data_IF_461768639648
#
_entry.id   IF_461768639648
#
_cell.length_a   1.000
_cell.length_b   1.000
_cell.length_c   1.000
_cell.angle_alpha   90.00
_cell.angle_beta   90.00
_cell.angle_gamma   90.00
#
_symmetry.space_group_name_H-M   'P 1'
#
loop_
_entity.id
_entity.type
_entity.pdbx_description
1 polymer ?
#
# COMPACT_ATOMS: atom_id res chain seq x y z
N UNK A 1 47.97 71.53 -17.04
CA UNK A 1 48.27 70.39 -16.64
C UNK A 1 47.35 69.53 -16.16
N UNK A 2 47.50 67.82 -16.73
CA UNK A 2 46.72 67.07 -16.52
C UNK A 2 45.57 66.84 -16.18
N UNK A 3 44.58 66.53 -17.14
CA UNK A 3 43.40 64.98 -17.69
C UNK A 3 44.26 63.92 -16.87
N UNK A 4 43.80 63.30 -15.55
CA UNK A 4 43.80 61.98 -15.83
C UNK A 4 42.34 61.14 -16.02
N UNK A 5 42.73 60.40 -17.12
CA UNK A 5 41.45 59.54 -17.24
C UNK A 5 41.81 58.11 -17.19
N UNK A 6 40.73 57.65 -16.38
CA UNK A 6 41.14 56.53 -15.75
C UNK A 6 39.96 55.24 -16.89
N UNK A 7 40.78 54.42 -17.15
CA UNK A 7 40.52 53.17 -18.17
C UNK A 7 39.53 52.00 -17.42
N UNK A 8 38.29 51.99 -17.36
CA UNK A 8 37.67 51.29 -16.65
C UNK A 8 37.13 50.12 -17.89
N UNK A 9 38.41 48.96 -17.38
CA UNK A 9 37.60 47.19 -18.21
C UNK A 9 36.38 47.03 -18.06
N UNK A 10 35.45 47.04 -18.64
CA UNK A 10 34.20 45.93 -18.73
C UNK A 10 34.90 44.42 -18.62
N UNK A 11 34.74 44.10 -17.84
CA UNK A 11 34.44 42.41 -17.29
C UNK A 11 33.09 41.55 -18.26
N UNK A 12 33.07 41.54 -19.22
CA UNK A 12 31.38 40.78 -19.07
C UNK A 12 31.74 38.97 -19.27
N UNK A 13 31.20 38.86 -18.37
CA UNK A 13 31.20 37.87 -17.67
C UNK A 13 30.08 36.98 -18.42
N UNK A 14 30.65 35.85 -19.24
CA UNK A 14 29.38 35.16 -20.02
C UNK A 14 28.96 34.16 -19.06
N UNK A 15 27.63 34.38 -18.49
CA UNK A 15 26.55 33.53 -18.22
C UNK A 15 26.21 32.49 -18.71
N UNK A 16 27.16 30.85 -18.95
CA UNK A 16 26.49 29.79 -19.67
C UNK A 16 24.77 29.84 -18.89
N UNK A 17 23.77 29.86 -19.49
CA UNK A 17 22.43 29.70 -19.19
C UNK A 17 22.54 28.18 -19.87
N UNK A 18 22.61 27.22 -19.43
CA UNK A 18 22.44 25.78 -20.37
C UNK A 18 20.90 25.51 -20.16
N UNK A 19 21.12 25.53 -21.44
CA UNK A 19 19.32 25.76 -22.06
C UNK A 19 19.38 23.92 -22.44
N UNK A 20 18.64 23.54 -21.33
CA UNK A 20 18.06 21.99 -21.66
C UNK A 20 17.09 21.95 -22.95
N UNK A 21 18.17 21.47 -23.74
CA UNK A 21 17.20 21.40 -25.40
C UNK A 21 16.66 19.95 -25.01
N UNK A 22 15.00 19.95 -25.10
CA UNK A 22 14.27 18.89 -25.13
C UNK A 22 14.85 17.74 -25.83
N UNK A 23 15.67 16.53 -25.07
CA UNK A 23 16.13 15.92 -26.55
C UNK A 23 15.06 15.06 -27.32
N UNK A 24 14.99 14.88 -28.15
CA UNK A 24 14.28 14.56 -28.95
C UNK A 24 14.51 12.44 -28.86
N UNK A 25 13.69 12.27 -28.01
CA UNK A 25 14.00 11.00 -27.36
C UNK A 25 13.27 9.94 -28.02
N UNK A 26 11.95 10.39 -28.98
CA UNK A 26 11.46 9.57 -29.90
C UNK A 26 12.15 9.11 -31.46
N UNK A 27 13.35 9.72 -31.69
CA UNK A 27 13.92 9.71 -33.00
C UNK A 27 15.48 8.92 -32.28
N UNK A 28 15.80 9.09 -31.00
CA UNK A 28 17.33 8.75 -30.67
C UNK A 28 17.47 6.95 -31.28
N UNK A 29 17.73 6.59 -32.24
CA UNK A 29 18.03 5.26 -32.61
C UNK A 29 19.20 4.82 -31.49
N UNK A 30 20.15 5.30 -30.96
CA UNK A 30 21.11 4.70 -29.86
C UNK A 30 20.36 4.45 -29.17
N UNK A 31 19.31 5.33 -27.84
CA UNK A 31 18.67 5.00 -26.83
C UNK A 31 17.59 3.92 -27.27
N UNK A 32 16.95 3.24 -28.11
CA UNK A 32 16.03 2.54 -28.67
C UNK A 32 17.07 1.46 -28.80
N UNK A 33 18.29 1.43 -29.11
CA UNK A 33 18.77 0.00 -29.18
C UNK A 33 19.57 -0.44 -27.78
N UNK A 34 19.81 0.38 -27.05
CA UNK A 34 20.33 0.54 -25.60
C UNK A 34 18.67 0.05 -24.88
N UNK A 35 17.50 0.00 -24.90
CA UNK A 35 16.26 -0.14 -24.93
C UNK A 35 15.65 -1.48 -25.02
N UNK A 36 16.36 -2.30 -26.10
CA UNK A 36 16.42 -3.25 -26.16
C UNK A 36 17.38 -3.80 -25.71
N UNK A 37 18.55 -3.71 -25.32
CA UNK A 37 19.64 -4.58 -25.14
C UNK A 37 19.80 -4.94 -23.72
N UNK A 38 19.02 -3.82 -22.86
CA UNK A 38 18.40 -3.89 -21.25
C UNK A 38 17.89 -4.60 -21.38
N UNK A 39 16.66 -4.60 -21.91
CA UNK A 39 15.34 -5.39 -21.73
C UNK A 39 15.62 -7.09 -22.20
N UNK A 40 16.36 -7.51 -22.90
CA UNK A 40 16.97 -8.65 -23.29
C UNK A 40 17.85 -8.88 -21.86
N UNK A 41 18.31 -8.28 -21.46
CA UNK A 41 19.42 -8.15 -20.45
C UNK A 41 18.47 -9.08 -19.09
N UNK A 42 17.29 -7.90 -18.93
CA UNK A 42 16.42 -8.19 -17.54
C UNK A 42 15.49 -9.09 -18.17
N UNK A 43 14.77 -9.63 -19.10
CA UNK A 43 14.54 -10.56 -19.50
C UNK A 43 15.06 -12.28 -19.35
N UNK A 44 16.32 -12.05 -19.66
CA UNK A 44 17.48 -13.56 -18.92
C UNK A 44 17.43 -13.24 -17.59
N UNK A 45 17.43 -12.18 -16.74
CA UNK A 45 17.39 -12.02 -15.49
C UNK A 45 18.64 -11.49 -15.65
N UNK A 46 19.82 -11.54 -16.22
CA UNK A 46 21.65 -10.52 -16.14
C UNK A 46 21.38 -9.24 -15.64
N UNK A 47 20.59 -8.78 -14.51
CA UNK A 47 20.43 -7.60 -14.21
C UNK A 47 21.63 -6.68 -13.88
N UNK A 48 22.77 -7.29 -13.36
CA UNK A 48 24.23 -6.78 -13.16
C UNK A 48 24.57 -6.15 -14.62
N UNK A 49 24.43 -6.75 -15.63
CA UNK A 49 24.51 -6.21 -17.10
C UNK A 49 23.48 -5.48 -17.49
N UNK A 50 22.18 -5.59 -16.98
CA UNK A 50 20.87 -4.65 -17.43
C UNK A 50 21.54 -3.41 -17.02
N UNK A 51 21.54 -2.89 -15.49
CA UNK A 51 21.80 -1.71 -14.69
C UNK A 51 22.02 -0.55 -15.14
N UNK A 52 23.63 -0.98 -15.95
CA UNK A 52 24.18 0.56 -16.67
C UNK A 52 23.71 0.62 -17.73
N UNK A 53 23.33 0.37 -18.46
CA UNK A 53 22.31 0.08 -20.37
C UNK A 53 20.95 0.80 -19.65
N UNK A 54 20.40 0.36 -19.13
CA UNK A 54 18.89 0.52 -18.28
C UNK A 54 19.13 1.92 -17.40
N UNK A 55 19.87 2.37 -16.98
CA UNK A 55 20.31 3.81 -16.01
C UNK A 55 20.63 4.87 -17.31
N UNK A 56 21.43 4.57 -18.44
CA UNK A 56 21.51 5.36 -19.11
C UNK A 56 20.31 5.86 -20.00
N UNK A 57 19.30 4.73 -20.88
CA UNK A 57 18.05 4.95 -21.07
C UNK A 57 17.16 5.46 -19.73
N UNK A 58 17.05 5.91 -18.78
CA UNK A 58 16.40 6.15 -17.49
C UNK A 58 16.79 7.42 -17.75
N UNK A 59 17.80 7.55 -17.77
CA UNK A 59 18.63 9.10 -17.19
C UNK A 59 18.47 10.12 -18.22
N UNK A 60 18.43 9.72 -19.50
CA UNK A 60 18.30 10.45 -20.60
C UNK A 60 16.60 10.50 -21.27
N UNK A 61 16.35 9.21 -21.18
CA UNK A 61 14.99 9.55 -22.06
C UNK A 61 14.14 8.54 -21.36
N UNK A 62 13.68 8.92 -19.88
CA UNK A 62 11.90 7.67 -19.23
C UNK A 62 11.19 7.56 -20.21
N UNK A 63 10.92 8.67 -21.00
CA UNK A 63 9.47 9.07 -21.45
C UNK A 63 10.08 7.71 -22.76
N UNK A 64 10.89 7.75 -23.06
CA UNK A 64 11.05 6.62 -24.30
C UNK A 64 10.09 5.37 -24.31
N UNK A 65 9.94 4.55 -23.20
CA UNK A 65 8.98 3.29 -23.25
C UNK A 65 8.95 3.19 -22.24
N UNK A 66 7.42 2.67 -21.71
CA UNK A 66 7.57 1.94 -20.26
C UNK A 66 8.26 1.24 -19.40
N UNK A 67 8.76 0.09 -20.23
CA UNK A 67 9.48 -0.99 -20.33
C UNK A 67 10.99 -0.52 -19.26
N UNK A 68 11.38 1.40 -19.83
CA UNK A 68 12.22 1.51 -18.46
C UNK A 68 11.84 1.39 -17.24
N UNK A 69 10.95 1.99 -17.21
CA UNK A 69 9.90 1.73 -15.54
C UNK A 69 9.99 -0.01 -15.34
N UNK A 70 9.16 -0.64 -15.79
CA UNK A 70 9.03 -2.20 -15.42
C UNK A 70 10.34 -2.61 -15.06
N UNK A 71 11.08 -2.83 -16.13
CA UNK A 71 12.34 -3.16 -15.96
C UNK A 71 13.51 -2.84 -14.81
N UNK A 72 13.09 -1.67 -14.72
CA UNK A 72 13.87 -0.78 -14.35
C UNK A 72 13.17 -1.30 -12.51
N UNK A 73 12.40 -1.13 -12.05
CA UNK A 73 11.95 -1.66 -10.76
C UNK A 73 12.65 -3.18 -10.49
N UNK A 74 12.52 -4.47 -11.64
CA UNK A 74 13.28 -5.66 -11.43
C UNK A 74 14.50 -5.72 -10.95
N UNK A 75 15.59 -4.56 -12.08
CA UNK A 75 16.92 -4.45 -11.66
C UNK A 75 17.02 -3.68 -10.48
N UNK A 76 16.28 -2.69 -9.61
CA UNK A 76 16.84 -2.17 -8.50
C UNK A 76 16.09 -3.47 -7.66
N UNK A 77 14.94 -3.88 -7.59
CA UNK A 77 14.75 -5.16 -6.55
C UNK A 77 15.97 -5.96 -6.43
N UNK A 78 16.43 -6.42 -7.45
CA UNK A 78 17.54 -7.82 -7.69
C UNK A 78 18.62 -6.36 -7.07
N UNK A 79 18.91 -5.46 -7.14
CA UNK A 79 20.25 -4.66 -6.69
C UNK A 79 19.91 -4.85 -4.74
N UNK A 80 18.50 -4.23 -4.55
CA UNK A 80 18.50 -4.31 -2.79
C UNK A 80 18.51 -5.79 -2.48
N UNK A 81 18.21 -6.56 -3.25
CA UNK A 81 18.31 -7.99 -2.37
C UNK A 81 19.70 -8.78 -2.52
N UNK A 82 21.00 -8.41 -3.37
CA UNK A 82 22.02 -8.60 -3.49
C UNK A 82 22.76 -7.88 -2.52
N UNK A 83 22.45 -6.54 -2.35
CA UNK A 83 23.40 -5.21 -1.55
C UNK A 83 22.81 -5.32 -0.17
N UNK A 84 23.77 -4.60 0.81
CA UNK A 84 23.17 -4.49 2.17
C UNK A 84 23.70 -3.24 2.65
N UNK A 85 23.25 -2.69 3.45
CA UNK A 85 24.18 -1.39 4.39
C UNK A 85 23.77 -0.03 3.36
N UNK A 86 23.82 0.54 3.46
CA UNK A 86 24.10 2.08 2.43
C UNK A 86 23.64 1.82 1.06
N UNK A 87 24.54 0.64 0.71
CA UNK A 87 24.05 0.73 -1.24
C UNK A 87 22.76 0.11 -1.35
N UNK A 88 22.29 -0.51 -0.55
CA UNK A 88 20.43 -0.84 -0.12
C UNK A 88 19.75 -0.08 0.19
N UNK A 89 20.26 0.77 0.80
CA UNK A 89 19.27 2.12 1.13
C UNK A 89 19.35 2.92 0.06
N UNK A 90 20.75 3.21 -0.68
CA UNK A 90 20.60 4.07 -1.93
C UNK A 90 19.82 3.51 -2.56
N UNK A 91 19.66 1.83 -3.45
CA UNK A 91 19.15 1.20 -3.74
C UNK A 91 17.39 1.57 -4.19
N UNK A 92 17.05 1.42 -2.98
CA UNK A 92 15.62 1.98 -2.33
C UNK A 92 15.49 3.21 -2.83
N UNK A 93 15.62 4.01 -2.38
CA UNK A 93 15.45 5.60 -2.75
C UNK A 93 15.39 5.60 -4.01
N UNK A 94 16.49 5.12 -5.08
CA UNK A 94 16.16 4.60 -6.51
C UNK A 94 15.18 4.28 -6.93
N UNK A 95 14.35 3.34 -6.05
CA UNK A 95 13.23 2.34 -6.63
C UNK A 95 12.18 3.36 -6.63
N UNK A 96 12.00 4.12 -5.17
CA UNK A 96 11.08 5.04 -5.13
C UNK A 96 10.99 6.38 -5.73
N UNK A 97 11.87 6.81 -6.43
CA UNK A 97 12.15 7.70 -7.42
C UNK A 97 11.61 7.64 -8.71
N UNK A 98 12.33 5.91 -9.17
CA UNK A 98 11.46 5.32 -9.98
C UNK A 98 10.05 5.20 -10.57
N UNK A 99 9.17 5.06 -8.92
CA UNK A 99 7.91 4.96 -9.01
C UNK A 99 7.28 6.04 -9.23
N UNK A 100 7.90 7.26 -8.71
CA UNK A 100 7.76 8.67 -8.98
C UNK A 100 7.50 9.25 -10.04
N UNK A 101 8.75 9.03 -11.00
CA UNK A 101 8.92 9.27 -12.33
C UNK A 101 7.91 8.42 -13.26
N UNK A 102 7.82 7.27 -13.40
CA UNK A 102 6.51 6.44 -13.63
C UNK A 102 5.10 6.68 -13.89
N UNK A 103 4.75 7.21 -12.53
CA UNK A 103 3.53 7.94 -12.44
C UNK A 103 3.57 9.06 -12.93
N UNK A 104 4.31 10.01 -13.04
CA UNK A 104 4.31 11.00 -14.03
C UNK A 104 4.65 11.24 -15.44
N UNK A 105 5.39 9.97 -15.88
CA UNK A 105 5.48 9.80 -17.11
C UNK A 105 4.61 8.97 -17.88
N UNK A 106 4.18 8.25 -17.30
CA UNK A 106 2.82 7.09 -18.12
C UNK A 106 1.93 6.86 -17.06
N UNK A 107 1.13 8.10 -16.44
CA UNK A 107 -0.24 7.87 -15.42
C UNK A 107 -1.70 7.43 -15.83
N UNK A 108 -0.97 6.69 -17.00
CA UNK A 108 -2.49 5.80 -17.45
C UNK A 108 -2.26 3.86 -17.19
N UNK A 109 -1.06 3.69 -17.23
CA UNK A 109 -0.10 2.64 -16.94
C UNK A 109 -0.48 1.75 -15.38
N UNK A 110 -0.92 2.66 -14.76
CA UNK A 110 -0.71 2.22 -13.13
C UNK A 110 -1.64 3.26 -12.27
N UNK A 111 -2.02 2.87 -11.61
CA UNK A 111 -3.08 3.96 -11.06
C UNK A 111 -2.36 4.99 -10.20
N UNK A 112 -2.89 5.95 -9.67
CA UNK A 112 -2.09 6.66 -8.73
C UNK A 112 -1.98 6.00 -7.17
N UNK A 113 -3.12 4.52 -7.09
CA UNK A 113 -3.43 4.25 -5.90
C UNK A 113 -2.67 3.29 -5.67
N UNK A 114 -2.44 2.56 -7.24
CA UNK A 114 -1.37 1.53 -6.92
C UNK A 114 0.20 1.90 -6.77
N UNK A 115 0.42 3.44 -7.22
CA UNK A 115 1.92 4.08 -6.91
C UNK A 115 1.98 4.16 -5.75
N UNK A 116 0.98 4.94 -5.35
CA UNK A 116 0.91 5.30 -3.70
C UNK A 116 1.43 3.96 -2.39
N UNK A 117 0.63 2.77 -2.60
CA UNK A 117 1.01 1.89 -1.97
C UNK A 117 2.48 1.05 -2.04
N UNK A 118 2.43 0.90 -3.63
CA UNK A 118 4.13 0.57 -4.42
C UNK A 118 4.96 1.67 -3.19
N UNK A 119 5.00 2.72 -3.13
CA UNK A 119 5.78 3.39 -2.51
C UNK A 119 5.79 3.47 -1.03
N UNK A 120 4.57 3.29 -0.33
CA UNK A 120 4.90 2.96 1.36
C UNK A 120 4.90 1.78 1.47
N UNK A 121 4.82 0.90 0.76
CA UNK A 121 5.05 -0.83 0.94
C UNK A 121 6.71 -0.33 0.74
N UNK A 122 7.50 -0.14 -0.27
CA UNK A 122 8.73 0.03 0.37
C UNK A 122 9.50 0.93 1.18
N UNK A 123 8.97 1.99 1.53
CA UNK A 123 9.35 2.55 2.47
C UNK A 123 9.17 2.20 3.94
N UNK A 124 8.50 0.92 3.98
CA UNK A 124 8.22 0.34 5.17
C UNK A 124 8.89 -0.21 5.08
N UNK A 125 9.23 -1.73 4.32
CA UNK A 125 10.30 -3.01 4.02
C UNK A 125 11.68 -2.48 4.20
N UNK A 126 12.09 -1.59 3.50
CA UNK A 126 13.18 -0.97 3.33
C UNK A 126 14.00 0.34 4.62
N UNK A 127 12.87 0.29 5.27
CA UNK A 127 13.13 1.67 6.83
C UNK A 127 13.42 2.71 6.53
N UNK A 128 13.23 3.39 4.89
CA UNK A 128 13.65 4.06 4.34
C UNK A 128 12.90 5.65 4.55
N UNK A 129 11.30 5.22 5.17
CA UNK A 129 10.12 6.48 5.19
C UNK A 129 9.85 6.25 6.94
N UNK A 130 9.14 7.73 7.16
CA UNK A 130 8.72 7.72 8.31
C UNK A 130 7.17 7.06 8.22
N UNK A 131 7.09 6.94 9.76
CA UNK A 131 5.12 6.56 9.93
C UNK A 131 4.53 8.15 8.92
N UNK A 132 4.59 8.90 8.80
CA UNK A 132 3.55 10.41 8.17
C UNK A 132 3.80 10.14 6.80
N UNK A 133 5.08 9.60 6.54
CA UNK A 133 4.97 9.44 4.85
C UNK A 133 4.31 8.46 4.72
N UNK A 134 4.46 7.76 4.87
CA UNK A 134 4.10 6.33 4.71
C UNK A 134 2.34 6.38 5.12
N UNK A 135 1.58 6.84 5.99
CA UNK A 135 0.36 6.93 6.15
C UNK A 135 0.08 7.93 4.91
N UNK A 136 0.36 9.14 4.45
CA UNK A 136 -0.04 9.82 4.14
C UNK A 136 0.22 9.78 2.32
N UNK A 137 0.62 8.60 2.05
CA UNK A 137 0.68 8.06 1.00
C UNK A 137 -0.63 6.80 0.95
N UNK A 138 -0.87 6.10 2.14
CA UNK A 138 -1.46 5.09 2.16
C UNK A 138 -3.24 5.84 2.47
N UNK A 139 -3.36 6.66 2.80
CA UNK A 139 -4.54 7.52 3.34
C UNK A 139 -4.72 8.29 2.03
N UNK A 140 -3.98 9.06 1.19
CA UNK A 140 -4.73 9.19 -0.28
C UNK A 140 -5.27 8.57 -0.86
N UNK A 141 -4.30 7.35 -0.92
CA UNK A 141 -4.67 5.86 -1.92
C UNK A 141 -5.90 5.60 -1.42
N UNK A 142 -6.12 5.04 0.04
CA UNK A 142 -7.28 4.76 0.32
C UNK A 142 -8.46 5.73 0.37
N UNK A 143 -8.73 7.40 -0.03
CA UNK A 143 -9.42 8.12 0.10
C UNK A 143 -9.76 8.24 -1.21
N UNK A 144 -8.58 8.42 -2.22
CA UNK A 144 -9.06 8.93 -3.25
C UNK A 144 -9.65 7.35 -4.11
N UNK A 145 -9.23 6.19 -3.65
CA UNK A 145 -9.92 5.21 -4.70
C UNK A 145 -9.85 4.09 -4.08
N UNK A 146 -10.73 4.50 -3.09
CA UNK A 146 -11.10 3.30 -1.65
C UNK A 146 -11.35 1.89 -2.85
N UNK A 147 -12.14 1.53 -3.85
CA UNK A 147 -12.32 0.76 -4.44
C UNK A 147 -11.22 -0.15 -4.98
N UNK A 148 -10.13 0.67 -5.32
CA UNK A 148 -9.04 -0.02 -6.01
C UNK A 148 -7.52 -1.20 -4.81
N UNK A 149 -8.03 -0.20 -4.15
CA UNK A 149 -7.18 -0.32 -2.47
C UNK A 149 -7.53 -1.84 -1.64
N UNK A 150 -6.52 -2.70 -3.13
CA UNK A 150 -6.93 -4.41 -2.31
C UNK A 150 -5.80 -5.13 -1.92
N UNK A 151 -4.62 -4.27 -2.02
CA UNK A 151 -3.17 -5.04 -0.82
C UNK A 151 -3.62 -5.03 0.57
N UNK A 152 -3.70 -6.20 0.65
CA UNK A 152 -3.78 -6.94 2.10
C UNK A 152 -2.59 -6.17 2.82
N UNK A 153 -1.47 -5.67 2.69
CA UNK A 153 -0.21 -5.70 3.61
C UNK A 153 -0.08 -4.09 3.99
N UNK A 154 -0.73 -3.23 2.69
CA UNK A 154 -1.24 -1.93 2.67
C UNK A 154 -2.42 -1.52 3.62
N UNK A 155 -3.28 -1.92 3.32
CA UNK A 155 -4.22 -1.62 4.31
C UNK A 155 -3.95 -1.97 5.68
N UNK A 156 -3.07 -3.26 6.55
CA UNK A 156 -2.67 -3.50 7.77
C UNK A 156 -1.89 -1.92 8.04
N UNK A 157 -1.15 -1.91 6.82
CA UNK A 157 0.29 -0.49 7.20
C UNK A 157 -0.59 1.41 7.59
N UNK A 158 -1.55 0.91 7.00
CA UNK A 158 -2.38 2.29 6.71
C UNK A 158 -3.24 2.69 8.03
N UNK A 159 -3.80 1.56 8.57
CA UNK A 159 -4.21 1.45 9.99
C UNK A 159 -3.23 1.37 11.40
N UNK A 160 -1.95 0.40 10.69
CA UNK A 160 -0.96 0.51 11.64
C UNK A 160 -0.19 2.08 12.12
N UNK A 161 0.07 2.60 10.75
CA UNK A 161 1.06 4.20 10.95
C UNK A 161 0.01 5.12 11.58
N UNK A 162 -1.14 5.05 11.04
CA UNK A 162 -2.00 5.58 12.10
C UNK A 162 -2.29 5.88 13.41
N UNK A 163 -2.30 4.62 13.88
CA UNK A 163 -1.96 4.21 15.34
C UNK A 163 -0.65 4.87 15.96
N UNK A 164 0.19 4.64 15.66
CA UNK A 164 1.53 5.24 16.00
C UNK A 164 1.89 6.35 15.79
N UNK A 165 1.30 7.20 15.02
CA UNK A 165 1.03 8.51 14.77
C UNK A 165 0.07 8.71 16.06
N UNK A 166 -1.15 8.37 16.30
CA UNK A 166 -1.48 8.98 17.37
C UNK A 166 -0.79 8.81 18.72
N UNK A 167 -0.54 7.39 18.97
CA UNK A 167 0.86 7.26 20.15
C UNK A 167 1.82 8.53 20.12
N UNK A 168 2.29 8.54 18.73
CA UNK A 168 3.07 10.03 19.50
C UNK A 168 2.38 11.26 19.38
N UNK A 169 1.31 11.59 19.68
CA UNK A 169 0.02 12.54 19.83
C UNK A 169 -0.27 13.43 18.29
N UNK A 170 0.26 13.01 17.40
CA UNK A 170 -0.02 13.78 16.11
C UNK A 170 -0.85 13.49 15.51
N UNK A 171 -2.10 12.55 16.07
CA UNK A 171 -3.54 11.77 15.20
C UNK A 171 -3.89 11.64 16.37
N UNK A 172 -5.49 12.24 16.05
CA UNK A 172 -7.50 12.11 16.94
C UNK A 172 -6.97 11.34 17.63
N UNK A 173 -7.39 10.51 18.76
CA UNK A 173 -8.10 8.88 18.71
C UNK A 173 -9.24 8.48 18.29
N UNK A 174 -9.94 9.33 17.53
CA UNK A 174 -11.20 9.74 16.65
C UNK A 174 -11.16 9.14 14.92
N UNK A 175 -9.41 9.86 14.85
CA UNK A 175 -9.48 9.59 13.62
C UNK A 175 -9.14 8.47 13.51
N UNK A 176 -8.75 7.45 13.98
CA UNK A 176 -7.99 5.67 14.49
C UNK A 176 -9.34 5.19 14.74
N UNK A 177 -10.59 5.48 15.12
CA UNK A 177 -11.75 5.15 15.19
C UNK A 177 -12.10 4.90 13.70
N UNK A 178 -12.30 6.22 12.90
CA UNK A 178 -13.09 6.32 11.80
C UNK A 178 -12.00 5.60 10.87
N UNK A 179 -10.79 5.18 11.09
CA UNK A 179 -9.90 4.36 9.92
C UNK A 179 -10.01 2.88 10.24
N UNK A 180 -10.53 2.40 11.67
CA UNK A 180 -10.61 1.11 11.81
C UNK A 180 -11.89 0.71 11.02
N UNK A 181 -13.33 2.00 11.21
CA UNK A 181 -14.34 0.96 10.46
C UNK A 181 -13.98 1.19 9.03
N UNK A 182 -13.42 2.06 8.33
CA UNK A 182 -13.39 1.80 7.01
C UNK A 182 -12.69 0.80 6.56
N UNK A 183 -11.40 0.71 7.18
CA UNK A 183 -10.47 -1.00 6.90
C UNK A 183 -11.03 -1.67 7.19
N UNK A 184 -11.92 -2.44 8.36
CA UNK A 184 -13.14 -3.34 8.19
C UNK A 184 -13.77 -3.86 7.44
N UNK A 185 -13.96 -2.14 7.22
CA UNK A 185 -15.44 -2.50 5.85
C UNK A 185 -14.64 -3.05 4.64
N UNK A 186 -13.73 -2.45 4.46
CA UNK A 186 -12.84 -2.14 3.25
C UNK A 186 -12.76 -3.72 3.38
N UNK A 187 -11.92 -4.45 4.34
CA UNK A 187 -11.32 -5.67 4.45
C UNK A 187 -12.51 -6.98 4.10
N UNK A 188 -13.55 -6.86 4.71
CA UNK A 188 -15.23 -7.50 4.49
C UNK A 188 -15.51 -7.51 3.04
N UNK A 189 -15.62 -6.28 2.27
CA UNK A 189 -15.89 -6.08 0.95
C UNK A 189 -14.91 -6.79 0.57
N UNK A 190 -13.64 -6.87 0.61
CA UNK A 190 -12.60 -7.68 -0.63
C UNK A 190 -12.80 -9.16 -0.24
N UNK A 191 -13.12 -9.56 0.80
CA UNK A 191 -13.38 -10.68 1.36
C UNK A 191 -14.35 -11.20 0.63
N UNK A 192 -15.53 -10.53 0.61
CA UNK A 192 -16.98 -11.13 -0.11
C UNK A 192 -16.82 -11.14 -1.74
N UNK A 193 -16.17 -10.38 -2.02
CA UNK A 193 -15.77 -10.26 -3.57
C UNK A 193 -15.22 -11.55 -4.50
N UNK A 194 -13.96 -12.29 -3.18
CA UNK A 194 -13.39 -13.17 -3.14
C UNK A 194 -14.20 -14.25 -3.12
N UNK A 195 -15.10 -14.23 -1.92
CA UNK A 195 -15.67 -15.59 -1.63
C UNK A 195 -17.05 -15.79 -2.80
N UNK A 196 -17.27 -14.92 -3.13
CA UNK A 196 -18.44 -14.61 -4.54
C UNK A 196 -17.64 -15.08 -5.65
N UNK A 197 -16.24 -15.01 -5.85
CA UNK A 197 -15.56 -16.09 -6.97
C UNK A 197 -15.14 -17.10 -6.87
N UNK A 198 -14.97 -17.67 -5.42
CA UNK A 198 -14.73 -18.87 -5.38
C UNK A 198 -16.32 -19.74 -5.09
N UNK A 199 -17.39 -19.39 -5.22
CA UNK A 199 -18.46 -19.91 -4.63
C UNK A 199 -18.86 -20.13 -6.48
N UNK A 200 -18.40 -19.46 -7.48
CA UNK A 200 -18.44 -19.59 -8.64
C UNK A 200 -18.60 -21.04 -9.25
N UNK A 201 -17.23 -21.52 -8.69
CA UNK A 201 -16.16 -22.67 -9.13
C UNK A 201 -16.85 -23.69 -8.28
N UNK A 202 -17.41 -24.05 -7.31
CA UNK A 202 -17.69 -24.88 -6.00
C UNK A 202 -17.94 -26.33 -6.88
N UNK A 203 -19.11 -26.13 -7.38
CA UNK A 203 -19.52 -26.86 -8.05
C UNK A 203 -18.90 -27.62 -9.55
N UNK A 204 -18.10 -27.19 -9.57
CA UNK A 204 -17.14 -27.42 -10.63
C UNK A 204 -15.62 -28.56 -10.02
N UNK A 205 -15.33 -27.95 -8.47
CA UNK A 205 -14.52 -28.54 -7.81
C UNK A 205 -14.58 -29.90 -7.73
N UNK A 206 -16.26 -30.18 -6.70
CA UNK A 206 -16.62 -31.09 -6.22
C UNK A 206 -16.93 -31.53 -7.30
N UNK A 207 -17.20 -31.88 -8.71
CA UNK A 207 -17.45 -32.85 -9.82
C UNK A 207 -16.05 -32.71 -10.56
N UNK A 208 -15.13 -32.54 -9.91
CA UNK A 208 -13.64 -32.65 -10.37
C UNK A 208 -13.47 -32.16 -11.76
N UNK A 209 -14.15 -31.44 -12.34
CA UNK A 209 -13.52 -30.55 -13.67
C UNK A 209 -13.31 -29.39 -13.69
N UNK A 210 -12.25 -29.23 -12.81
CA UNK A 210 -12.06 -27.61 -12.68
C UNK A 210 -10.71 -27.57 -13.95
N UNK A 211 -10.07 -26.48 -14.38
CA UNK A 211 -8.99 -26.47 -15.38
C UNK A 211 -7.99 -26.08 -14.67
N UNK A 212 -6.50 -26.67 -14.44
CA UNK A 212 -5.42 -26.27 -14.16
C UNK A 212 -5.24 -24.54 -14.04
N UNK A 213 -5.84 -23.64 -14.68
CA UNK A 213 -5.97 -22.34 -14.36
C UNK A 213 -7.16 -21.87 -13.44
N UNK A 214 -8.11 -22.68 -13.54
CA UNK A 214 -9.42 -22.65 -12.33
C UNK A 214 -8.67 -22.92 -11.57
N UNK A 215 -7.66 -23.88 -10.73
CA UNK A 215 -7.92 -24.24 -9.39
C UNK A 215 -6.14 -23.20 -9.06
N UNK A 216 -5.72 -22.66 -9.95
CA UNK A 216 -4.52 -21.75 -9.38
C UNK A 216 -5.39 -20.48 -9.13
N UNK A 217 -6.39 -20.48 -9.71
CA UNK A 217 -7.32 -19.17 -9.16
C UNK A 217 -7.96 -19.51 -8.28
N UNK A 218 -8.26 -20.25 -7.68
CA UNK A 218 -9.56 -20.42 -6.67
C UNK A 218 -8.08 -20.46 -5.52
N UNK A 219 -6.77 -21.01 -5.62
CA UNK A 219 -5.97 -21.16 -4.43
C UNK A 219 -5.35 -20.21 -4.19
N UNK A 220 -5.48 -19.34 -5.28
CA UNK A 220 -4.95 -17.47 -4.96
C UNK A 220 -6.19 -16.55 -4.59
N UNK A 221 -7.56 -16.89 -4.63
CA UNK A 221 -8.80 -16.53 -4.21
C UNK A 221 -8.54 -16.93 -2.48
N UNK A 222 -8.07 -18.87 -2.17
CA UNK A 222 -8.27 -18.31 -0.84
C UNK A 222 -7.33 -17.92 0.35
N UNK A 223 -6.07 -17.87 -0.34
CA UNK A 223 -5.27 -17.49 0.03
C UNK A 223 -5.21 -16.28 0.56
N UNK A 224 -5.84 -15.71 -0.09
CA UNK A 224 -6.30 -13.85 -0.28
C UNK A 224 -7.44 -13.83 0.74
N UNK A 225 -8.55 -14.64 0.95
CA UNK A 225 -9.29 -14.50 2.04
C UNK A 225 -8.69 -15.00 3.31
N UNK A 226 -7.43 -16.02 3.79
CA UNK A 226 -6.75 -16.40 4.77
C UNK A 226 -5.67 -14.73 4.83
N UNK A 227 -4.90 -14.11 4.04
CA UNK A 227 -4.75 -12.95 4.57
C UNK A 227 -5.55 -11.82 4.68
N UNK A 228 -6.48 -11.65 4.73
CA UNK A 228 -7.62 -10.68 4.79
C UNK A 228 -7.91 -11.02 6.10
N UNK A 229 -8.32 -12.19 6.74
CA UNK A 229 -8.77 -12.44 8.24
C UNK A 229 -7.48 -12.36 8.83
N UNK A 230 -6.26 -12.76 8.77
CA UNK A 230 -4.65 -12.17 9.28
C UNK A 230 -4.92 -10.91 9.21
N UNK A 231 -4.87 -10.16 8.64
CA UNK A 231 -4.80 -8.69 8.66
C UNK A 231 -6.09 -8.12 9.54
N UNK A 232 -7.25 -8.52 9.57
CA UNK A 232 -8.52 -8.08 10.33
C UNK A 232 -8.48 -8.55 11.61
N UNK A 233 -7.88 -9.72 12.00
CA UNK A 233 -6.99 -9.91 13.46
C UNK A 233 -5.81 -9.04 14.26
N UNK A 234 -5.33 -8.47 12.86
CA UNK A 234 -3.92 -7.99 13.11
C UNK A 234 -4.36 -6.68 13.48
N UNK A 235 -5.45 -5.62 12.48
CA UNK A 235 -6.15 -4.65 12.80
C UNK A 235 -6.79 -4.05 14.28
N UNK A 236 -7.59 -5.41 14.62
CA UNK A 236 -7.88 -5.40 16.09
C UNK A 236 -7.36 -5.79 17.37
N UNK A 237 -6.52 -6.24 16.79
CA UNK A 237 -5.23 -6.19 18.16
C UNK A 237 -4.83 -4.97 18.29
N UNK A 238 -4.31 -4.00 17.36
CA UNK A 238 -3.79 -2.89 17.40
C UNK A 238 -4.56 -1.74 18.15
N UNK A 239 -5.87 -2.11 17.56
CA UNK A 239 -6.62 -1.11 17.77
C UNK A 239 -6.75 -1.32 19.73
N UNK A 240 -6.92 -2.89 19.79
CA UNK A 240 -7.31 -3.52 21.40
C UNK A 240 -6.00 -2.76 21.83
N UNK A 241 -5.14 -2.52 21.50
CA UNK A 241 -3.94 -1.83 22.74
C UNK A 241 -4.20 -0.58 22.80
N UNK A 242 -4.80 0.32 22.43
CA UNK A 242 -5.54 1.39 22.92
C UNK A 242 -7.05 1.33 23.51
N UNK A 243 -7.74 0.31 23.22
CA UNK A 243 -8.63 -0.29 24.11
C UNK A 243 -8.96 -0.45 25.43
N UNK A 244 -9.86 1.26 25.74
CA UNK A 244 -10.33 1.07 27.16
C UNK A 244 -11.85 1.04 27.43
N UNK A 245 -12.53 0.88 28.35
CA UNK A 245 -14.37 1.00 27.77
C UNK A 245 -14.56 2.71 27.71
N UNK A 246 -13.96 3.38 27.79
CA UNK A 246 -14.65 4.67 27.54
C UNK A 246 -14.09 5.04 25.94
N UNK A 247 -12.74 4.58 25.65
CA UNK A 247 -12.65 4.18 23.83
C UNK A 247 -13.62 3.20 22.98
N UNK A 248 -13.54 2.07 24.05
CA UNK A 248 -14.72 1.20 22.71
C UNK A 248 -16.18 1.38 22.88
N UNK A 249 -17.06 1.69 24.00
CA UNK A 249 -18.16 1.95 24.28
C UNK A 249 -18.81 2.88 23.49
N UNK A 250 -17.89 4.25 22.69
CA UNK A 250 -18.30 5.31 21.75
C UNK A 250 -18.50 4.33 20.03
N UNK A 251 -17.32 3.82 20.27
CA UNK A 251 -16.81 2.81 18.90
C UNK A 251 -17.83 2.11 18.70
N UNK A 252 -18.22 1.19 19.46
CA UNK A 252 -18.56 -0.09 19.14
C UNK A 252 -20.31 0.84 19.19
N UNK A 253 -20.62 1.51 19.66
CA UNK A 253 -22.07 1.90 19.82
C UNK A 253 -21.77 3.00 18.32
N UNK A 254 -21.18 3.32 17.55
CA UNK A 254 -21.33 3.89 16.14
C UNK A 254 -21.36 3.47 15.14
N UNK A 255 -20.93 2.01 15.60
CA UNK A 255 -21.11 0.60 14.49
C UNK A 255 -21.84 -0.53 14.48
N UNK A 256 -22.88 -0.08 15.78
CA UNK A 256 -23.28 -1.40 15.82
C UNK A 256 -24.64 -1.67 14.44
N UNK A 257 -25.39 -0.91 14.22
CA UNK A 257 -26.08 -0.67 13.74
C UNK A 257 -25.68 -1.28 11.94
N UNK A 258 -24.87 -0.92 11.74
CA UNK A 258 -24.04 -1.37 10.16
C UNK A 258 -23.70 -2.74 10.19
N UNK A 259 -23.74 -3.19 11.41
CA UNK A 259 -22.51 -4.54 11.39
C UNK A 259 -23.53 -5.49 12.13
N UNK A 260 -24.90 -5.22 12.90
CA UNK A 260 -26.13 -6.11 14.06
C UNK A 260 -25.95 -7.82 12.88
N UNK A 261 -25.97 -7.78 12.23
CA UNK A 261 -25.77 -8.77 10.94
C UNK A 261 -24.22 -9.43 10.48
N UNK A 262 -23.35 -8.63 10.77
CA UNK A 262 -21.99 -9.32 10.83
C UNK A 262 -21.55 -10.53 12.07
N UNK A 263 -21.71 -11.15 11.46
CA UNK A 263 -21.36 -12.63 13.04
C UNK A 263 -19.61 -12.54 13.16
N UNK A 264 -19.08 -12.12 12.09
CA UNK A 264 -17.15 -11.98 12.72
C UNK A 264 -17.50 -10.63 13.15
N UNK A 265 -17.75 -9.51 13.06
CA UNK A 265 -17.18 -8.19 13.45
C UNK A 265 -18.40 -8.39 15.23
N UNK A 266 -19.42 -9.05 14.80
CA UNK A 266 -19.88 -8.97 16.49
C UNK A 266 -19.56 -10.13 17.48
N UNK A 267 -18.82 -10.94 16.66
CA UNK A 267 -18.08 -11.78 17.39
C UNK A 267 -16.85 -11.39 18.08
N UNK A 268 -15.77 -10.55 17.79
CA UNK A 268 -14.89 -9.70 17.62
C UNK A 268 -15.14 -8.37 18.70
N UNK A 269 -16.33 -8.30 18.22
CA UNK A 269 -16.59 -6.59 19.13
C UNK A 269 -17.08 -7.28 20.73
N UNK A 270 -17.80 -8.20 20.88
CA UNK A 270 -17.83 -8.60 22.09
C UNK A 270 -17.17 -9.74 22.87
N UNK A 271 -16.02 -10.14 22.28
CA UNK A 271 -14.86 -10.67 22.47
C UNK A 271 -13.61 -9.58 23.18
N UNK A 272 -14.04 -8.30 22.93
CA UNK A 272 -12.67 -7.17 22.82
C UNK A 272 -13.50 -6.52 24.10
N UNK A 273 -14.65 -6.41 24.00
CA UNK A 273 -16.03 -5.61 25.16
C UNK A 273 -15.37 -6.23 26.56
N UNK A 274 -15.50 -8.04 26.24
CA UNK A 274 -15.45 -8.81 27.51
C UNK A 274 -13.80 -8.74 27.68
N UNK A 275 -12.81 -8.39 27.14
CA UNK A 275 -11.40 -8.73 27.14
C UNK A 275 -11.50 -7.83 28.52
N UNK A 276 -12.34 -6.63 28.19
CA UNK A 276 -11.46 -5.14 28.67
C UNK A 276 -12.60 -5.09 29.56
N UNK A 277 -13.08 -5.65 30.14
CA UNK A 277 -14.06 -5.59 31.25
C UNK A 277 -15.42 -4.44 30.98
N UNK A 278 -15.64 -4.37 29.63
CA UNK A 278 -16.82 -3.36 29.32
C UNK A 278 -18.02 -3.81 29.40
N UNK A 279 -18.60 -5.16 29.94
CA UNK A 279 -19.43 -6.02 29.92
C UNK A 279 -20.38 -5.59 30.60
N UNK A 280 -20.40 -4.57 31.64
CA UNK A 280 -21.44 -3.53 32.34
C UNK A 280 -22.36 -3.01 31.13
N UNK A 281 -21.91 -2.40 30.75
CA UNK A 281 -22.63 -1.41 29.33
C UNK A 281 -23.34 -1.89 28.79
N UNK A 282 -24.45 -1.22 28.60
CA UNK A 282 -25.77 -1.99 27.36
C UNK A 282 -25.25 -2.12 26.48
N UNK A 283 -24.55 -1.69 25.68
CA UNK A 283 -24.02 -1.83 24.47
C UNK A 283 -23.43 -3.11 24.37
N UNK A 284 -22.79 -4.04 25.65
CA UNK A 284 -22.19 -5.22 25.54
C UNK A 284 -23.77 -6.38 25.30
N UNK A 285 -24.66 -5.85 25.82
CA UNK A 285 -25.59 -7.08 26.15
C UNK A 285 -26.06 -6.77 24.35
N UNK A 286 -26.46 -5.88 24.03
CA UNK A 286 -27.10 -5.62 22.62
C UNK A 286 -26.31 -6.01 21.45
N UNK A 287 -24.75 -6.01 21.55
CA UNK A 287 -24.01 -7.00 20.90
C UNK A 287 -23.98 -8.27 21.13
N UNK A 288 -23.77 -8.93 22.32
CA UNK A 288 -23.95 -10.47 22.21
C UNK A 288 -25.55 -10.87 21.87
N UNK A 289 -26.44 -10.60 22.22
CA UNK A 289 -27.81 -10.59 21.68
C UNK A 289 -27.73 -10.79 20.26
N UNK A 290 -27.26 -9.84 19.66
CA UNK A 290 -27.63 -9.90 17.81
C UNK A 290 -26.43 -11.44 17.47
N UNK A 291 -25.18 -11.27 17.92
CA UNK A 291 -24.62 -12.39 17.96
C UNK A 291 -25.25 -13.25 17.88
N UNK A 292 -26.21 -13.73 19.02
CA UNK A 292 -26.56 -14.76 18.96
C UNK A 292 -27.99 -15.16 18.33
N UNK A 293 -28.39 -14.17 18.01
CA UNK A 293 -29.84 -13.73 16.93
C UNK A 293 -29.07 -14.12 15.38
N UNK A 294 -27.67 -13.93 15.20
CA UNK A 294 -27.20 -14.13 13.70
C UNK A 294 -26.23 -15.79 13.78
N UNK A 295 -25.87 -16.19 14.52
CA UNK A 295 -25.27 -17.07 15.21
C UNK A 295 -25.75 -18.19 16.25
N UNK A 296 -26.39 -18.81 16.74
CA UNK A 296 -26.28 -19.71 18.50
C UNK A 296 -25.21 -20.08 18.48
N UNK A 297 -24.43 -19.80 19.74
CA UNK A 297 -23.46 -20.69 19.95
C UNK A 297 -23.54 -20.63 22.00
N UNK A 298 -22.47 -21.23 22.53
CA UNK A 298 -22.60 -21.59 23.89
C UNK A 298 -21.90 -20.30 24.41
N UNK A 299 -20.80 -19.64 23.80
CA UNK A 299 -20.18 -18.30 24.40
C UNK A 299 -21.38 -16.91 24.01
N UNK A 300 -21.88 -17.01 22.68
CA UNK A 300 -22.83 -16.41 23.16
C UNK A 300 -24.10 -16.04 24.03
N UNK A 301 -24.43 -17.54 24.60
CA UNK A 301 -25.57 -17.78 25.53
C UNK A 301 -24.84 -17.20 27.05
N UNK A 302 -23.77 -17.62 27.14
CA UNK A 302 -22.90 -17.44 28.44
C UNK A 302 -23.12 -15.79 29.00
N UNK A 303 -22.90 -15.03 27.44
CA UNK A 303 -22.47 -13.55 28.12
C UNK A 303 -24.23 -13.51 27.82
N UNK A 304 -24.95 -13.76 28.13
CA UNK A 304 -26.30 -13.36 27.97
C UNK A 304 -27.23 -13.62 29.73
N UNK A 305 -26.57 -14.86 30.21
CA UNK A 305 -26.92 -14.78 31.80
C UNK A 305 -27.09 -16.86 31.24
#
# INVERSE_FOLDING_TARGET
>A
MRRRILLATVVASFFYAAYAQAQDCKNNEELKQKLSIFSEYAKAKNYKEAYPVWKEVYTQCPSLHYATFAYGERILQDKMNTTTGAEKTQNAKELLQLYTDYNKTFPTRLSATEMRIRQALLMFDEKIGTDKEIYDLLHKAFTEDKANFKNEKALYLYFSELVSLHEKGQKELQEVFDAYDNVSDKIQDEKNELSETINKYLAQEEAGTLSEKDKRLLDGCRKRVDNYETIAESVDAKLGQLADCKNLIPLYTKNFEANKNNEEWLRRAAGKMSDKDCTKDPLFVKIVTSLHNVKPSANSAYYLG
#
